data_IF_870172581419
#
_entry.id   IF_870172581419
#
_cell.length_a   1.000
_cell.length_b   1.000
_cell.length_c   1.000
_cell.angle_alpha   90.00
_cell.angle_beta   90.00
_cell.angle_gamma   90.00
#
_symmetry.space_group_name_H-M   'P 1'
#
loop_
_entity.id
_entity.type
_entity.pdbx_description
1 polymer ?
#
# COMPACT_ATOMS: atom_id res chain seq x y z
N UNK A 1 9.03 21.33 -12.04
CA UNK A 1 10.00 20.33 -11.74
C UNK A 1 9.62 19.51 -10.91
N UNK A 2 8.60 19.86 -9.66
CA UNK A 2 8.34 18.92 -7.97
C UNK A 2 7.83 17.81 -8.66
N UNK A 3 6.83 18.20 -9.28
CA UNK A 3 6.04 16.99 -9.67
C UNK A 3 6.52 15.59 -9.76
N UNK A 4 7.21 15.74 -10.73
CA UNK A 4 7.51 14.37 -11.34
C UNK A 4 9.18 13.29 -10.35
N UNK A 5 10.01 14.30 -9.71
CA UNK A 5 10.42 13.65 -8.33
C UNK A 5 9.57 13.15 -7.25
N UNK A 6 8.56 14.16 -7.02
CA UNK A 6 7.43 13.31 -5.95
C UNK A 6 6.16 11.80 -6.30
N UNK A 7 6.14 12.19 -7.84
CA UNK A 7 5.72 10.66 -8.09
C UNK A 7 6.53 9.69 -7.96
N UNK A 8 8.11 9.98 -8.43
CA UNK A 8 9.37 8.77 -8.36
C UNK A 8 9.27 8.87 -6.94
N UNK A 9 9.48 9.19 -6.08
CA UNK A 9 9.61 8.73 -4.52
C UNK A 9 8.52 8.43 -3.82
N UNK A 10 7.34 8.56 -4.09
CA UNK A 10 6.02 7.92 -3.90
C UNK A 10 5.94 6.29 -4.37
N UNK A 11 6.10 6.18 -5.96
CA UNK A 11 6.44 4.75 -6.02
C UNK A 11 7.61 4.17 -5.58
N UNK A 12 8.78 4.48 -5.26
CA UNK A 12 9.75 4.00 -4.33
C UNK A 12 9.64 3.37 -3.39
N UNK A 13 8.80 4.55 -2.44
CA UNK A 13 8.37 3.73 -1.05
C UNK A 13 7.16 2.92 -1.03
N UNK A 14 6.41 3.10 -2.45
CA UNK A 14 5.16 2.09 -2.46
C UNK A 14 6.28 0.40 -2.69
N UNK A 15 7.01 0.21 -3.78
CA UNK A 15 7.64 -1.09 -3.89
C UNK A 15 8.32 -0.93 -2.93
N UNK A 16 9.35 -0.47 -2.50
CA UNK A 16 10.00 -0.66 -0.84
C UNK A 16 8.91 -1.46 0.49
N UNK A 17 8.14 -0.91 0.25
CA UNK A 17 6.93 -1.35 1.98
C UNK A 17 6.47 -2.44 1.36
N UNK A 18 6.63 -2.82 -0.36
CA UNK A 18 5.60 -4.25 -0.85
C UNK A 18 6.59 -4.82 -0.84
N UNK A 19 8.06 -5.18 -1.39
CA UNK A 19 9.15 -6.12 -0.65
C UNK A 19 8.79 -5.87 0.29
N UNK A 20 9.03 -5.13 1.28
CA UNK A 20 10.08 -5.38 3.02
C UNK A 20 7.93 -6.75 3.39
N UNK A 21 7.35 -6.06 2.57
CA UNK A 21 6.15 -6.85 3.43
C UNK A 21 5.49 -8.32 2.50
N UNK A 22 7.00 -8.42 1.55
CA UNK A 22 6.84 -9.74 0.76
C UNK A 22 7.67 -10.74 1.60
N UNK A 23 9.09 -9.87 2.17
CA UNK A 23 10.09 -11.02 2.38
C UNK A 23 9.75 -10.76 3.82
N UNK A 24 8.99 -9.92 4.49
CA UNK A 24 8.63 -10.27 6.34
C UNK A 24 7.94 -11.23 6.23
N UNK A 25 6.77 -11.21 5.34
CA UNK A 25 5.69 -12.44 4.94
C UNK A 25 5.79 -13.48 4.60
N UNK A 26 6.57 -13.97 4.05
CA UNK A 26 7.45 -15.36 3.21
C UNK A 26 8.01 -15.68 5.13
N UNK A 27 8.86 -14.69 5.30
CA UNK A 27 9.47 -15.36 6.44
C UNK A 27 8.83 -15.95 7.84
N UNK A 28 7.87 -15.14 7.93
CA UNK A 28 6.69 -15.17 8.92
C UNK A 28 5.52 -16.63 8.64
N UNK A 29 5.45 -16.85 7.30
CA UNK A 29 4.96 -17.88 6.49
C UNK A 29 5.61 -19.36 7.03
N UNK A 30 7.09 -19.05 6.38
CA UNK A 30 7.97 -19.86 6.61
C UNK A 30 8.19 -20.75 8.11
N UNK A 31 8.42 -19.64 9.17
CA UNK A 31 8.58 -20.28 10.32
C UNK A 31 7.05 -20.63 11.06
N UNK A 32 5.98 -20.18 10.47
CA UNK A 32 4.78 -21.15 11.26
C UNK A 32 4.86 -22.31 10.61
N UNK A 33 4.97 -22.41 9.17
CA UNK A 33 5.03 -24.05 8.57
C UNK A 33 5.88 -24.98 9.24
N UNK A 34 6.78 -24.37 9.75
CA UNK A 34 7.86 -25.11 10.20
C UNK A 34 7.69 -25.38 11.80
N UNK A 35 7.23 -25.05 12.77
CA UNK A 35 6.19 -25.02 13.62
C UNK A 35 5.48 -26.07 13.79
N UNK A 36 4.74 -25.97 12.86
CA UNK A 36 3.23 -27.05 12.13
C UNK A 36 3.65 -28.39 11.36
N UNK A 37 5.19 -28.88 11.53
CA UNK A 37 5.73 -29.32 10.48
C UNK A 37 4.95 -29.79 9.13
N UNK A 38 4.81 -28.68 8.35
CA UNK A 38 4.33 -28.90 6.94
C UNK A 38 5.40 -27.68 6.24
N UNK A 39 5.42 -27.41 4.84
CA UNK A 39 5.98 -27.84 3.57
C UNK A 39 6.82 -26.07 3.83
N UNK A 40 7.65 -25.37 3.94
CA UNK A 40 8.05 -24.30 4.24
C UNK A 40 7.65 -23.02 3.12
N UNK A 41 7.92 -23.84 1.75
CA UNK A 41 7.70 -23.08 0.22
C UNK A 41 5.82 -23.09 0.56
N UNK A 42 4.70 -23.77 1.18
CA UNK A 42 3.42 -23.52 1.22
C UNK A 42 3.58 -22.06 1.86
N UNK A 43 4.38 -22.44 3.16
CA UNK A 43 4.14 -21.62 4.12
C UNK A 43 5.12 -19.78 3.76
N UNK A 44 5.78 -20.36 3.09
CA UNK A 44 6.54 -18.85 2.36
C UNK A 44 4.89 -18.07 1.54
N UNK A 45 4.29 -18.89 0.35
CA UNK A 45 3.44 -18.49 -0.25
C UNK A 45 1.99 -18.07 0.64
N UNK A 46 2.13 -19.01 1.75
CA UNK A 46 0.86 -18.15 2.29
C UNK A 46 0.60 -17.32 3.02
N UNK A 47 2.16 -16.63 3.66
CA UNK A 47 2.39 -15.53 4.17
C UNK A 47 2.54 -14.52 3.51
N UNK A 48 3.22 -14.59 2.15
CA UNK A 48 3.47 -13.38 1.43
C UNK A 48 2.05 -12.79 0.64
N UNK A 49 0.78 -13.94 0.67
CA UNK A 49 -0.45 -14.17 0.40
C UNK A 49 -1.21 -13.33 1.20
N UNK A 50 -0.90 -13.53 2.66
CA UNK A 50 -1.68 -12.90 3.90
C UNK A 50 -1.31 -11.72 3.84
N UNK A 51 0.19 -11.17 4.04
CA UNK A 51 1.23 -10.00 4.40
C UNK A 51 0.47 -8.56 2.83
N UNK A 52 0.37 -9.24 1.76
CA UNK A 52 -0.15 -8.26 0.50
C UNK A 52 -2.05 -8.23 1.29
N UNK A 53 -2.52 -9.26 1.43
CA UNK A 53 -4.08 -8.88 1.76
C UNK A 53 -3.80 -7.84 3.01
N UNK A 54 -3.28 -7.82 4.27
CA UNK A 54 -3.09 -6.98 4.82
C UNK A 54 -2.80 -5.99 4.52
N UNK A 55 -2.10 -5.72 3.57
CA UNK A 55 -1.20 -4.57 3.30
C UNK A 55 -2.57 -4.06 1.96
N UNK A 56 -3.30 -4.38 1.74
CA UNK A 56 -4.20 -4.17 0.91
C UNK A 56 -5.54 -3.34 1.86
N UNK A 57 -5.50 -4.11 2.57
CA UNK A 57 -7.03 -3.76 3.38
C UNK A 57 -6.61 -2.37 4.53
N UNK A 58 -5.33 -2.60 4.54
CA UNK A 58 -4.92 -1.08 5.73
C UNK A 58 -4.21 -0.04 4.94
N UNK A 59 -3.91 -0.22 3.59
CA UNK A 59 -3.21 0.68 2.50
C UNK A 59 -4.16 2.17 2.66
N UNK A 60 -3.54 2.84 2.72
CA UNK A 60 -4.33 4.49 2.85
C UNK A 60 -4.63 4.51 1.95
N UNK A 61 -5.12 3.69 0.69
CA UNK A 61 -5.96 4.27 -0.46
C UNK A 61 -7.76 4.64 0.37
N UNK A 62 -8.02 4.28 1.47
CA UNK A 62 -9.31 4.79 1.86
C UNK A 62 -9.00 6.57 2.47
N UNK A 63 -7.78 6.54 2.59
CA UNK A 63 -6.94 7.77 3.06
C UNK A 63 -7.43 8.81 1.58
N UNK A 64 -6.28 7.89 0.66
CA UNK A 64 -6.26 9.29 -0.56
C UNK A 64 -7.68 9.46 -0.97
N UNK A 65 -8.99 8.63 -1.33
CA UNK A 65 -9.68 8.71 -1.75
C UNK A 65 -10.35 9.62 -1.48
N UNK A 66 -10.42 9.91 0.13
CA UNK A 66 -11.03 10.93 1.33
C UNK A 66 -10.27 11.97 1.24
N UNK A 67 -8.99 12.14 0.56
CA UNK A 67 -8.02 13.53 0.54
C UNK A 67 -8.69 13.99 -0.64
N UNK A 68 -8.45 13.61 -1.91
CA UNK A 68 -8.31 13.91 -3.14
C UNK A 68 -10.28 14.41 -3.39
N UNK A 69 -10.97 13.95 -2.48
CA UNK A 69 -12.56 14.15 -3.05
C UNK A 69 -12.61 15.41 -1.88
N UNK A 70 -11.82 15.47 -1.08
CA UNK A 70 -12.00 17.08 -0.40
C UNK A 70 -10.94 17.95 -1.04
N UNK A 71 -10.46 17.91 -1.82
CA UNK A 71 -9.91 18.51 -2.82
C UNK A 71 -10.41 18.59 -4.01
N UNK A 72 -11.32 18.03 -4.44
CA UNK A 72 -11.92 18.10 -5.63
C UNK A 72 -13.62 19.68 -5.07
N UNK A 73 -13.94 18.95 -4.04
CA UNK A 73 -14.54 19.95 -3.21
C UNK A 73 -14.13 21.21 -3.24
N UNK A 74 -12.19 21.70 -3.05
CA UNK A 74 -11.94 23.20 -2.63
C UNK A 74 -11.79 23.52 -4.26
N UNK A 75 -11.39 23.11 -5.08
CA UNK A 75 -11.64 23.14 -6.52
C UNK A 75 -12.64 23.85 -7.29
N UNK A 76 -13.76 23.50 -6.47
CA UNK A 76 -15.06 23.58 -6.97
C UNK A 76 -15.79 24.76 -6.86
N UNK A 77 -15.42 24.84 -5.34
CA UNK A 77 -15.69 26.23 -4.42
C UNK A 77 -15.41 27.69 -4.86
N UNK A 78 -13.37 27.08 -5.12
CA UNK A 78 -12.49 28.31 -5.68
C UNK A 78 -13.18 28.86 -7.39
N UNK A 79 -13.62 27.85 -8.12
CA UNK A 79 -14.58 27.88 -9.29
C UNK A 79 -15.36 28.41 -9.45
N UNK A 80 -16.28 28.27 -8.77
CA UNK A 80 -17.66 29.44 -8.05
C UNK A 80 -17.52 30.75 -7.65
N UNK A 81 -16.00 30.77 -7.03
CA UNK A 81 -16.33 32.44 -6.42
C UNK A 81 -15.48 33.00 -7.55
N UNK A 82 -14.97 32.14 -8.75
CA UNK A 82 -14.27 33.38 -9.78
C UNK A 82 -14.97 32.98 -11.16
N UNK A 83 -16.08 32.66 -11.14
CA UNK A 83 -17.26 32.91 -11.79
C UNK A 83 -18.35 34.02 -11.02
N UNK A 84 -18.10 34.54 -10.23
CA UNK A 84 -19.30 35.36 -9.58
C UNK A 84 -18.25 36.81 -9.71
#
# INVERSE_FOLDING_TARGET
>A
MNNLLEVLDTKSKAFENTVSIVTTGAAAGIAISKAINKNEKVGAVVGIGLGLMVYAMFSPQNKLKKENKKLEKQIQKIEAEIEK
#
